data_IF_932348771667
#
_entry.id   IF_932348771667
#
_cell.length_a   1.000
_cell.length_b   1.000
_cell.length_c   1.000
_cell.angle_alpha   90.00
_cell.angle_beta   90.00
_cell.angle_gamma   90.00
#
_symmetry.space_group_name_H-M   'P 1'
#
loop_
_entity.id
_entity.type
_entity.pdbx_description
1 polymer ?
#
# COMPACT_ATOMS: atom_id res chain seq x y z
N UNK A 1 29.03 -20.99 -7.38
CA UNK A 1 27.20 -20.40 -7.36
C UNK A 1 26.45 -21.33 -6.54
N UNK A 2 25.85 -21.06 -5.66
CA UNK A 2 24.81 -21.63 -4.93
C UNK A 2 23.66 -22.55 -5.39
N UNK A 3 22.90 -23.68 -4.83
CA UNK A 3 22.21 -24.41 -5.67
C UNK A 3 21.13 -23.77 -5.25
N UNK A 4 20.66 -22.78 -4.92
CA UNK A 4 19.56 -22.17 -4.48
C UNK A 4 19.03 -21.12 -6.10
N UNK A 5 17.54 -21.10 -5.63
CA UNK A 5 17.33 -20.17 -6.36
C UNK A 5 17.83 -18.09 -6.50
N UNK A 6 18.04 -17.85 -7.82
CA UNK A 6 18.13 -16.20 -7.88
C UNK A 6 17.05 -15.27 -7.83
N UNK A 7 16.74 -14.58 -7.38
CA UNK A 7 16.06 -13.44 -6.61
C UNK A 7 16.10 -12.07 -7.02
N UNK A 8 15.56 -11.36 -7.51
CA UNK A 8 15.55 -9.77 -7.39
C UNK A 8 15.03 -9.31 -7.44
N UNK A 9 14.83 -7.92 -6.64
CA UNK A 9 13.73 -7.02 -6.27
C UNK A 9 14.05 -5.80 -6.91
N UNK A 10 12.67 -4.68 -7.03
CA UNK A 10 12.75 -3.77 -7.34
C UNK A 10 12.91 -2.71 -8.79
N UNK A 11 12.64 -3.98 -10.13
CA UNK A 11 12.17 -3.92 -11.53
C UNK A 11 11.12 -3.16 -11.50
N UNK A 12 11.17 -1.65 -12.51
CA UNK A 12 9.85 -1.47 -12.83
C UNK A 12 10.37 -0.95 -14.43
N UNK A 13 9.58 -1.72 -15.06
CA UNK A 13 9.67 -1.84 -16.54
C UNK A 13 9.53 -0.56 -17.00
N UNK A 14 8.59 -0.10 -16.62
CA UNK A 14 7.90 1.38 -16.64
C UNK A 14 9.33 2.63 -17.60
N UNK A 15 10.36 2.45 -16.60
CA UNK A 15 11.11 3.16 -17.29
C UNK A 15 12.28 2.15 -18.21
N UNK A 16 11.85 1.48 -18.87
CA UNK A 16 12.85 0.66 -19.98
C UNK A 16 11.79 0.90 -21.16
N UNK A 17 11.14 1.82 -21.44
CA UNK A 17 9.61 2.10 -22.48
C UNK A 17 9.28 0.87 -23.03
N UNK A 18 8.66 0.46 -23.91
CA UNK A 18 8.11 -0.65 -24.70
C UNK A 18 8.66 -2.10 -24.50
N UNK A 19 9.84 -2.25 -23.78
CA UNK A 19 10.64 -3.32 -23.51
C UNK A 19 9.44 -4.39 -22.39
N UNK A 20 9.27 -5.42 -22.45
CA UNK A 20 8.83 -6.04 -20.98
C UNK A 20 9.76 -7.19 -20.77
N UNK A 21 10.39 -7.25 -19.33
CA UNK A 21 11.31 -8.46 -19.37
C UNK A 21 10.39 -9.53 -19.06
N UNK A 22 11.26 -10.59 -20.20
CA UNK A 22 10.39 -12.03 -20.48
C UNK A 22 11.18 -12.72 -19.96
N UNK A 23 10.75 -14.34 -20.25
CA UNK A 23 10.99 -15.60 -19.35
C UNK A 23 12.91 -15.58 -20.08
N UNK A 24 12.75 -15.48 -21.60
CA UNK A 24 13.84 -15.62 -22.48
C UNK A 24 15.21 -15.00 -21.59
N UNK A 25 15.17 -13.36 -21.56
CA UNK A 25 15.40 -12.45 -20.72
C UNK A 25 16.31 -13.15 -19.11
N UNK A 26 15.59 -13.98 -18.48
CA UNK A 26 15.98 -14.33 -17.19
C UNK A 26 16.58 -15.54 -17.68
N UNK A 27 16.41 -16.66 -18.37
CA UNK A 27 16.96 -17.92 -18.94
C UNK A 27 18.63 -17.22 -19.48
N UNK A 28 19.11 -16.02 -19.57
CA UNK A 28 20.28 -15.43 -19.56
C UNK A 28 21.12 -15.74 -18.28
N UNK A 29 19.99 -15.42 -17.22
CA UNK A 29 21.07 -16.11 -15.92
C UNK A 29 20.97 -17.49 -15.58
N UNK A 30 19.86 -17.68 -15.64
CA UNK A 30 20.36 -19.33 -15.45
C UNK A 30 19.35 -20.03 -16.47
N UNK A 31 19.68 -21.19 -17.14
CA UNK A 31 18.57 -22.30 -17.89
C UNK A 31 18.07 -23.22 -16.84
N UNK A 32 18.44 -23.91 -15.63
CA UNK A 32 18.64 -25.00 -14.55
C UNK A 32 18.21 -24.49 -12.98
N UNK A 33 18.90 -23.21 -13.06
CA UNK A 33 17.75 -22.42 -11.50
C UNK A 33 16.88 -21.52 -11.61
N UNK A 34 15.50 -22.03 -10.98
CA UNK A 34 15.14 -20.60 -10.93
C UNK A 34 15.10 -19.26 -10.79
N UNK A 35 14.57 -18.43 -11.66
CA UNK A 35 14.89 -17.23 -11.55
C UNK A 35 13.72 -16.16 -11.01
N UNK A 36 13.62 -15.64 -10.44
CA UNK A 36 12.44 -14.37 -10.11
C UNK A 36 12.97 -12.87 -9.89
N UNK A 37 11.90 -12.08 -10.57
CA UNK A 37 12.43 -10.67 -10.51
C UNK A 37 10.92 -10.07 -10.12
N UNK A 38 10.79 -9.19 -8.63
CA UNK A 38 9.61 -9.17 -8.38
C UNK A 38 9.53 -7.62 -9.26
N UNK A 39 8.34 -6.90 -9.07
CA UNK A 39 8.48 -5.63 -9.68
C UNK A 39 8.27 -4.56 -8.26
N UNK A 40 9.22 -3.34 -8.53
CA UNK A 40 8.70 -2.45 -7.44
C UNK A 40 7.34 -2.96 -6.91
N UNK A 41 6.19 -2.69 -7.70
CA UNK A 41 5.30 -2.63 -7.07
C UNK A 41 4.51 -3.75 -6.20
N UNK A 42 5.54 -4.67 -6.63
CA UNK A 42 4.66 -6.09 -5.41
C UNK A 42 3.71 -6.74 -6.35
N UNK A 43 2.81 -6.18 -7.50
CA UNK A 43 1.86 -6.10 -8.38
C UNK A 43 2.44 -7.56 -9.31
N UNK A 44 3.67 -7.58 -9.38
CA UNK A 44 3.93 -8.45 -10.85
C UNK A 44 5.41 -9.07 -10.92
N UNK A 45 5.29 -10.37 -10.97
CA UNK A 45 6.80 -11.37 -10.89
C UNK A 45 7.04 -11.75 -12.14
N UNK A 46 8.33 -11.56 -12.48
CA UNK A 46 9.02 -12.16 -13.73
C UNK A 46 9.30 -13.23 -13.49
N UNK A 47 9.31 -14.59 -13.99
CA UNK A 47 10.12 -15.23 -13.75
C UNK A 47 10.77 -15.92 -15.41
N UNK A 48 12.03 -17.10 -15.16
CA UNK A 48 12.62 -17.65 -16.24
C UNK A 48 11.53 -19.27 -16.36
N UNK A 49 12.25 -19.85 -17.62
CA UNK A 49 11.78 -21.02 -17.85
C UNK A 49 11.30 -22.25 -17.02
N UNK A 50 12.62 -22.63 -16.51
CA UNK A 50 12.84 -23.32 -15.02
C UNK A 50 11.87 -23.33 -14.06
N UNK A 51 11.60 -21.60 -13.52
CA UNK A 51 10.28 -21.52 -12.58
C UNK A 51 8.95 -21.62 -13.00
N UNK A 52 8.66 -21.06 -14.51
CA UNK A 52 7.50 -21.79 -15.07
C UNK A 52 7.11 -22.80 -15.11
N UNK A 53 8.29 -23.70 -15.43
CA UNK A 53 8.21 -25.35 -15.48
C UNK A 53 7.74 -25.97 -13.83
N UNK A 54 8.29 -25.47 -12.86
CA UNK A 54 8.20 -26.01 -11.49
C UNK A 54 6.79 -25.68 -10.95
N UNK A 55 6.42 -24.37 -11.69
CA UNK A 55 5.34 -23.86 -10.94
C UNK A 55 4.07 -24.34 -11.95
N UNK A 56 4.02 -25.73 -12.98
CA UNK A 56 3.39 -26.06 -13.50
C UNK A 56 2.61 -25.12 -14.72
N UNK A 57 3.27 -23.96 -15.05
CA UNK A 57 2.61 -23.06 -16.00
C UNK A 57 3.36 -22.82 -17.06
N UNK A 58 4.64 -23.49 -17.45
CA UNK A 58 5.09 -23.39 -18.98
C UNK A 58 3.93 -24.61 -20.14
N UNK A 59 2.80 -24.34 -20.17
CA UNK A 59 2.00 -25.20 -21.12
C UNK A 59 1.68 -24.18 -21.83
N UNK A 60 0.87 -24.85 -22.91
CA UNK A 60 0.02 -23.97 -23.82
C UNK A 60 -1.70 -24.07 -23.67
N UNK A 61 -2.34 -23.46 -24.27
CA UNK A 61 -3.53 -23.36 -23.45
C UNK A 61 -4.04 -22.62 -22.08
N UNK A 62 -2.90 -22.07 -21.44
CA UNK A 62 -3.72 -20.81 -20.70
C UNK A 62 -4.07 -19.47 -21.15
N UNK A 63 -5.09 -19.32 -21.05
CA UNK A 63 -6.22 -18.50 -21.56
C UNK A 63 -6.81 -17.15 -20.81
N UNK A 64 -5.62 -17.33 -19.89
CA UNK A 64 -5.79 -16.16 -18.66
C UNK A 64 -4.80 -14.70 -18.97
N UNK A 65 -5.81 -12.99 -18.58
CA UNK A 65 -4.71 -12.18 -18.84
C UNK A 65 -3.84 -12.29 -17.95
N UNK A 66 -3.79 -13.23 -16.61
CA UNK A 66 -2.32 -12.73 -15.39
C UNK A 66 -1.57 -13.56 -16.25
N UNK A 67 -1.41 -14.40 -17.21
CA UNK A 67 -0.02 -14.68 -18.44
C UNK A 67 0.17 -14.39 -19.32
N UNK A 68 0.25 -13.30 -19.50
CA UNK A 68 0.62 -12.83 -21.14
C UNK A 68 1.71 -14.18 -21.92
N UNK A 69 1.23 -14.23 -23.04
CA UNK A 69 1.57 -15.02 -23.89
C UNK A 69 3.00 -14.42 -24.71
N UNK A 70 4.12 -15.64 -24.77
CA UNK A 70 5.37 -15.19 -25.65
C UNK A 70 4.17 -15.68 -27.41
N UNK A 71 5.41 -15.18 -28.25
CA UNK A 71 5.14 -15.59 -29.57
C UNK A 71 5.26 -17.08 -29.96
N UNK A 72 5.88 -17.75 -29.11
CA UNK A 72 5.32 -19.60 -28.96
C UNK A 72 4.17 -20.30 -28.26
N UNK A 73 3.07 -18.81 -27.99
CA UNK A 73 1.83 -19.58 -27.59
C UNK A 73 1.88 -20.18 -25.83
N UNK A 74 3.36 -19.81 -25.09
CA UNK A 74 3.31 -20.12 -24.07
C UNK A 74 3.88 -19.04 -23.15
N UNK A 75 3.47 -18.85 -21.89
CA UNK A 75 3.47 -17.75 -20.80
C UNK A 75 5.21 -16.89 -21.10
N UNK A 76 5.24 -16.10 -21.21
CA UNK A 76 6.07 -15.55 -21.28
C UNK A 76 7.07 -14.72 -20.23
N UNK A 77 6.65 -15.38 -18.90
CA UNK A 77 7.13 -15.74 -17.51
C UNK A 77 7.29 -14.15 -17.05
N UNK A 78 5.73 -13.31 -17.48
CA UNK A 78 5.11 -12.52 -16.27
C UNK A 78 4.15 -13.24 -15.88
N UNK A 79 4.05 -12.84 -14.65
CA UNK A 79 3.16 -13.54 -13.79
C UNK A 79 2.46 -12.07 -13.39
N UNK A 80 0.83 -11.69 -13.49
CA UNK A 80 0.29 -10.43 -12.85
C UNK A 80 -0.59 -11.13 -11.95
N UNK A 81 -0.68 -10.67 -10.39
CA UNK A 81 -1.40 -10.58 -9.47
C UNK A 81 -1.57 -11.97 -8.94
N UNK A 82 -2.17 -12.12 -7.53
CA UNK A 82 -1.90 -13.30 -6.88
C UNK A 82 -2.29 -14.57 -7.32
N UNK A 83 -3.12 -14.74 -7.95
CA UNK A 83 -3.75 -16.31 -8.95
C UNK A 83 -2.41 -16.85 -9.42
N UNK A 84 -1.28 -16.04 -10.44
CA UNK A 84 -0.44 -16.34 -10.84
C UNK A 84 0.60 -16.43 -10.19
N UNK A 85 1.08 -14.86 -9.54
CA UNK A 85 2.78 -14.95 -8.69
C UNK A 85 2.90 -16.02 -7.07
N UNK A 86 1.22 -16.37 -6.65
CA UNK A 86 1.55 -17.32 -5.35
C UNK A 86 2.28 -18.42 -5.96
N UNK A 87 2.01 -19.51 -6.79
CA UNK A 87 2.30 -20.78 -7.19
C UNK A 87 4.12 -20.62 -7.51
N UNK A 88 4.50 -19.52 -7.92
CA UNK A 88 5.30 -19.15 -8.73
C UNK A 88 6.67 -18.91 -7.18
N UNK A 89 6.30 -18.10 -6.39
CA UNK A 89 7.27 -17.37 -5.12
C UNK A 89 7.68 -17.91 -4.18
N UNK A 90 7.52 -18.95 -4.29
CA UNK A 90 8.35 -20.63 -3.04
C UNK A 90 8.78 -20.54 -4.25
N UNK A 91 8.81 -21.27 -5.50
CA UNK A 91 9.51 -21.78 -5.75
C UNK A 91 11.32 -20.51 -6.06
N UNK A 92 11.16 -19.34 -6.37
CA UNK A 92 11.66 -18.45 -6.44
C UNK A 92 12.67 -17.85 -5.26
N UNK A 93 12.06 -18.63 -4.07
CA UNK A 93 12.47 -17.88 -2.64
C UNK A 93 12.36 -16.89 -2.37
N UNK A 94 11.23 -16.48 -2.58
CA UNK A 94 10.18 -15.34 -1.95
C UNK A 94 9.11 -15.66 -1.40
N UNK A 95 9.28 -17.05 -0.16
CA UNK A 95 8.44 -17.25 0.36
C UNK A 95 7.41 -16.54 1.38
N UNK A 96 7.38 -17.09 2.39
CA UNK A 96 6.67 -16.43 3.54
C UNK A 96 7.60 -15.91 4.55
N UNK A 97 9.00 -16.98 4.54
CA UNK A 97 9.88 -16.12 5.48
C UNK A 97 10.85 -14.71 4.78
N UNK A 98 10.60 -14.46 3.98
CA UNK A 98 10.81 -13.03 2.99
C UNK A 98 9.63 -11.79 3.34
N UNK A 99 8.78 -12.27 2.93
CA UNK A 99 7.68 -11.65 3.01
C UNK A 99 7.34 -11.21 4.34
N UNK A 100 7.12 -12.13 5.62
CA UNK A 100 6.70 -11.89 6.65
C UNK A 100 7.54 -11.04 8.24
N UNK A 101 9.11 -11.22 7.46
CA UNK A 101 9.72 -10.71 8.46
C UNK A 101 10.02 -11.58 9.48
N UNK A 102 11.46 -12.27 9.92
CA UNK A 102 11.75 -12.61 10.72
C UNK A 102 12.70 -11.65 11.87
N UNK A 103 12.14 -12.36 13.29
CA UNK A 103 12.75 -11.53 13.98
C UNK A 103 13.89 -10.18 13.86
N UNK A 104 14.95 -10.19 12.96
CA UNK A 104 15.91 -9.03 12.46
C UNK A 104 15.31 -8.09 12.27
N UNK A 105 14.33 -8.74 10.84
CA UNK A 105 13.55 -7.47 10.13
C UNK A 105 12.37 -6.89 11.30
N UNK A 106 11.63 -7.46 11.94
CA UNK A 106 10.92 -6.52 12.79
C UNK A 106 11.56 -5.53 13.79
N UNK A 107 12.97 -5.69 13.70
CA UNK A 107 14.31 -5.09 14.67
C UNK A 107 14.62 -3.77 13.86
N UNK A 108 14.72 -4.14 12.55
CA UNK A 108 15.63 -3.01 11.46
C UNK A 108 14.03 -2.35 11.06
N UNK A 109 12.53 -2.89 10.82
CA UNK A 109 11.95 -2.00 10.49
C UNK A 109 11.62 -0.80 11.55
N UNK A 110 11.88 -1.54 12.84
CA UNK A 110 11.70 -0.45 14.29
C UNK A 110 12.82 0.80 14.17
N UNK A 111 13.71 0.26 13.86
CA UNK A 111 14.84 1.45 13.64
C UNK A 111 14.81 1.84 12.52
N UNK A 112 14.16 1.83 11.23
CA UNK A 112 13.67 2.92 10.29
C UNK A 112 12.80 3.53 10.65
N UNK A 113 11.71 3.19 11.86
CA UNK A 113 10.64 4.11 11.80
C UNK A 113 11.19 5.16 12.60
N UNK A 114 11.80 4.80 13.93
CA UNK A 114 12.51 5.61 14.69
C UNK A 114 13.40 6.74 13.82
N UNK A 115 14.66 6.36 13.00
CA UNK A 115 14.64 7.31 12.13
C UNK A 115 13.89 7.96 11.09
N UNK A 116 12.76 7.74 10.75
CA UNK A 116 11.84 8.01 10.03
C UNK A 116 10.63 9.51 10.45
N UNK A 117 10.70 9.38 12.44
CA UNK A 117 10.02 9.89 13.29
C UNK A 117 8.71 8.97 13.08
N UNK A 118 8.58 8.05 13.40
CA UNK A 118 7.37 6.99 13.29
C UNK A 118 7.25 6.92 14.57
N UNK A 119 5.99 6.76 15.00
CA UNK A 119 5.64 6.40 16.11
C UNK A 119 4.88 4.90 16.44
N UNK A 120 4.00 5.38 15.33
CA UNK A 120 2.73 3.92 14.73
C UNK A 120 2.80 3.90 13.26
N UNK A 121 3.27 2.28 12.96
CA UNK A 121 3.45 1.74 11.46
C UNK A 121 1.94 0.96 11.47
N UNK A 122 2.15 0.89 10.42
CA UNK A 122 0.93 -0.14 9.41
C UNK A 122 1.62 -1.21 8.69
N UNK A 123 1.28 -2.22 9.36
CA UNK A 123 1.49 -3.93 7.97
C UNK A 123 0.31 -3.88 7.07
N UNK A 124 -0.15 -3.47 6.20
CA UNK A 124 -1.23 -3.79 5.59
C UNK A 124 -1.75 -5.32 4.29
N UNK A 125 -0.01 -5.71 4.84
CA UNK A 125 -0.34 -7.16 4.00
C UNK A 125 0.31 -8.33 4.96
N UNK A 126 -0.11 -8.55 6.16
CA UNK A 126 -0.06 -9.46 7.04
C UNK A 126 -0.58 -10.83 7.06
N UNK A 127 0.11 -11.73 6.90
CA UNK A 127 -0.22 -13.38 6.72
C UNK A 127 -0.97 -13.27 8.24
N UNK A 128 -0.57 -12.83 9.36
CA UNK A 128 -0.45 -13.36 10.60
C UNK A 128 -0.58 -14.70 11.11
N UNK A 129 0.20 -15.71 10.41
CA UNK A 129 0.09 -16.85 10.67
C UNK A 129 0.93 -16.84 12.34
N UNK A 130 0.17 -18.20 12.98
CA UNK A 130 0.60 -18.44 14.79
C UNK A 130 2.20 -18.02 15.09
N UNK A 131 3.11 -18.43 13.93
CA UNK A 131 4.52 -18.28 14.62
C UNK A 131 5.01 -16.70 14.13
N UNK A 132 4.77 -16.12 12.94
CA UNK A 132 5.01 -14.49 13.01
C UNK A 132 3.84 -13.90 13.68
N UNK A 133 2.87 -14.53 14.20
CA UNK A 133 2.15 -13.45 15.70
C UNK A 133 2.80 -13.99 17.20
N UNK A 134 3.06 -14.61 17.32
CA UNK A 134 3.95 -14.93 18.28
C UNK A 134 4.88 -14.31 18.46
N UNK A 135 5.80 -13.86 16.92
CA UNK A 135 6.82 -13.48 16.77
C UNK A 135 6.66 -11.47 17.43
N UNK A 136 5.55 -11.45 16.72
CA UNK A 136 5.21 -10.15 16.74
C UNK A 136 5.30 -9.44 18.24
N UNK A 137 4.09 -10.76 18.83
CA UNK A 137 3.74 -10.65 20.19
C UNK A 137 4.89 -10.35 21.08
N UNK A 138 5.94 -10.99 20.70
CA UNK A 138 6.81 -11.19 22.05
C UNK A 138 8.08 -10.08 21.49
N UNK A 139 8.04 -9.51 20.30
CA UNK A 139 9.09 -8.36 20.34
C UNK A 139 8.41 -7.25 20.42
N UNK A 140 7.69 -7.04 20.15
CA UNK A 140 6.50 -5.69 20.59
C UNK A 140 6.28 -5.47 22.13
N UNK A 141 6.51 -6.94 22.89
CA UNK A 141 5.97 -6.36 24.08
C UNK A 141 7.71 -6.21 24.97
N UNK A 142 9.15 -6.10 24.30
CA UNK A 142 10.18 -5.69 24.67
C UNK A 142 10.05 -4.62 25.49
N UNK A 143 10.33 -3.84 26.31
CA UNK A 143 9.99 -2.68 27.28
C UNK A 143 10.79 -1.36 26.11
N UNK A 144 12.04 -1.89 25.29
CA UNK A 144 12.72 -0.82 24.41
C UNK A 144 12.20 -1.16 22.51
N UNK A 145 10.85 -1.51 22.73
CA UNK A 145 10.28 -1.53 21.19
C UNK A 145 9.76 -0.26 21.40
N UNK A 146 10.53 0.63 20.26
CA UNK A 146 10.15 1.85 20.07
C UNK A 146 9.00 1.90 19.10
N UNK A 147 8.23 1.09 18.84
CA UNK A 147 6.96 1.26 17.67
C UNK A 147 5.82 0.75 17.91
N UNK A 148 4.76 1.36 17.59
CA UNK A 148 3.09 0.28 17.86
C UNK A 148 2.98 0.11 16.22
N UNK A 149 2.93 -1.43 16.15
CA UNK A 149 2.10 -2.13 14.86
C UNK A 149 1.07 -2.46 15.11
N UNK A 150 0.77 -2.04 13.63
CA UNK A 150 -0.72 -2.36 13.41
C UNK A 150 -1.33 -3.60 12.11
N UNK A 151 -0.86 -4.42 12.31
CA UNK A 151 -0.68 -5.26 11.10
C UNK A 151 -2.49 -5.53 10.79
N UNK A 152 -2.80 -5.50 9.02
CA UNK A 152 -4.20 -5.76 9.09
C UNK A 152 -4.16 -7.50 8.18
N UNK A 153 -4.63 -8.35 8.56
CA UNK A 153 -5.00 -9.69 7.90
C UNK A 153 -5.27 -9.43 6.65
N UNK A 154 -4.11 -10.13 5.48
CA UNK A 154 -5.00 -9.79 3.99
C UNK A 154 -6.17 -10.82 4.13
N UNK A 155 -7.07 -10.78 2.90
CA UNK A 155 -7.92 -11.28 2.71
C UNK A 155 -7.55 -12.17 1.38
N UNK A 156 -6.29 -12.28 0.98
CA UNK A 156 -5.79 -13.03 -0.21
C UNK A 156 -5.59 -13.98 0.29
N UNK A 157 -6.28 -15.50 -0.19
CA UNK A 157 -5.86 -16.72 0.07
C UNK A 157 -7.16 -17.17 0.59
N UNK A 158 -8.13 -16.19 1.60
CA UNK A 158 -8.99 -16.99 2.16
C UNK A 158 -10.20 -16.55 1.96
N UNK A 159 -11.04 -17.81 2.33
CA UNK A 159 -12.90 -17.02 2.49
C UNK A 159 -12.98 -15.65 3.20
N UNK A 160 -14.25 -14.47 2.63
CA UNK A 160 -15.08 -13.38 3.50
C UNK A 160 -15.03 -13.73 4.90
N UNK A 161 -15.74 -14.87 5.18
CA UNK A 161 -15.96 -15.70 6.48
C UNK A 161 -14.87 -16.05 7.35
N UNK A 162 -13.75 -16.77 6.55
CA UNK A 162 -12.81 -17.09 7.58
C UNK A 162 -12.01 -16.26 8.20
N UNK A 163 -11.55 -14.65 6.92
CA UNK A 163 -10.92 -13.41 7.06
C UNK A 163 -11.45 -12.60 8.48
N UNK A 164 -13.16 -13.11 8.21
CA UNK A 164 -13.30 -12.00 9.65
C UNK A 164 -13.78 -12.31 10.61
N UNK A 165 -13.71 -14.46 10.49
CA UNK A 165 -13.52 -14.85 11.83
C UNK A 165 -12.19 -14.48 12.55
N UNK A 166 -11.19 -14.73 12.07
CA UNK A 166 -9.70 -14.95 12.13
C UNK A 166 -9.37 -13.47 12.48
N UNK A 167 -10.20 -12.20 12.17
CA UNK A 167 -9.88 -11.05 12.46
C UNK A 167 -10.06 -10.77 13.93
N UNK A 168 -11.34 -11.07 14.04
CA UNK A 168 -12.14 -11.09 15.05
C UNK A 168 -11.30 -12.03 16.57
N UNK A 169 -10.82 -13.04 15.99
CA UNK A 169 -10.28 -13.97 17.00
C UNK A 169 -8.60 -13.14 17.49
N UNK A 170 -8.31 -12.80 16.53
CA UNK A 170 -7.06 -11.78 16.79
C UNK A 170 -7.36 -10.97 17.56
N UNK A 171 -8.10 -9.68 17.58
CA UNK A 171 -8.90 -8.84 18.30
C UNK A 171 -8.32 -8.82 19.62
N UNK A 172 -8.93 -9.61 20.47
CA UNK A 172 -8.64 -9.40 21.83
C UNK A 172 -6.73 -9.81 22.36
N UNK A 173 -6.58 -10.58 21.24
CA UNK A 173 -4.63 -10.60 21.46
C UNK A 173 -3.83 -9.45 21.25
N UNK A 174 -4.34 -8.14 20.72
CA UNK A 174 -4.14 -6.90 20.79
C UNK A 174 -3.22 -6.75 21.92
N UNK A 175 -1.83 -6.10 21.71
CA UNK A 175 -1.30 -5.33 23.36
C UNK A 175 -1.34 -3.60 22.84
N UNK A 176 -0.84 -2.82 23.63
CA UNK A 176 -0.63 -1.45 23.36
C UNK A 176 -0.02 -1.37 22.56
N UNK A 177 1.05 -2.04 22.09
CA UNK A 177 2.14 -1.84 20.73
C UNK A 177 1.65 -2.91 19.77
N UNK A 178 0.76 -3.39 19.76
CA UNK A 178 0.70 -4.47 18.31
C UNK A 178 -1.15 -4.39 18.66
N UNK A 179 -1.57 -3.45 17.61
CA UNK A 179 -3.13 -3.38 17.12
C UNK A 179 -3.19 -4.80 16.37
N UNK A 180 -4.42 -5.91 16.75
CA UNK A 180 -4.71 -6.76 15.64
C UNK A 180 -6.42 -6.50 15.61
N UNK A 181 -6.71 -7.34 14.87
CA UNK A 181 -8.49 -7.87 14.48
C UNK A 181 -9.03 -6.60 12.99
N UNK A 182 -8.12 -6.29 12.22
CA UNK A 182 -8.13 -5.73 11.13
C UNK A 182 -8.16 -5.97 9.54
N UNK A 183 -9.16 -6.17 8.41
CA UNK A 183 -8.60 -7.08 7.43
C UNK A 183 -8.31 -5.93 6.15
N UNK A 184 -7.26 -6.31 5.30
CA UNK A 184 -6.50 -5.96 4.18
C UNK A 184 -7.00 -6.65 3.02
N UNK A 185 -8.03 -5.57 1.89
CA UNK A 185 -8.12 -6.31 0.41
C UNK A 185 -7.76 -5.22 -0.47
N UNK A 186 -7.50 -6.41 -1.10
CA UNK A 186 -6.54 -5.59 -2.48
C UNK A 186 -7.58 -5.84 -3.83
N UNK A 187 -8.19 -4.72 -4.25
CA UNK A 187 -9.36 -4.65 -5.20
C UNK A 187 -8.89 -4.99 -6.64
N UNK A 188 -7.68 -4.27 -7.25
CA UNK A 188 -6.46 -4.50 -8.39
C UNK A 188 -5.15 -4.10 -8.23
N UNK A 189 -4.61 -3.88 -8.89
CA UNK A 189 -3.05 -3.92 -9.10
C UNK A 189 -2.46 -2.36 -9.09
N UNK A 190 -1.18 -1.98 -10.01
CA UNK A 190 -0.56 -0.99 -10.15
C UNK A 190 -1.15 -0.51 -11.60
N UNK A 191 -0.55 1.05 -11.36
CA UNK A 191 -1.18 1.88 -12.89
C UNK A 191 -0.10 1.92 -13.39
N UNK A 192 1.67 1.67 -12.94
CA UNK A 192 2.86 1.33 -13.74
C UNK A 192 2.54 0.14 -14.00
N UNK A 193 2.31 -0.58 -13.76
CA UNK A 193 2.62 -2.48 -13.75
C UNK A 193 1.36 -2.40 -15.27
N UNK A 194 0.75 -1.44 -15.90
CA UNK A 194 -0.61 -1.75 -16.26
C UNK A 194 -1.49 -2.93 -15.85
N UNK A 195 -1.96 -3.14 -14.38
CA UNK A 195 -2.78 -3.88 -13.75
C UNK A 195 -3.82 -3.06 -12.69
N UNK A 196 -3.52 -2.13 -12.91
CA UNK A 196 -4.65 -1.26 -12.05
C UNK A 196 -6.33 -1.42 -13.14
N UNK A 197 -7.70 -1.54 -12.63
CA UNK A 197 -8.45 -1.28 -13.38
C UNK A 197 -9.10 0.38 -13.24
N UNK A 198 -9.15 0.78 -14.88
CA UNK A 198 -9.53 1.65 -15.28
C UNK A 198 -10.63 2.35 -15.72
N UNK A 199 -11.35 3.25 -15.65
CA UNK A 199 -12.66 3.60 -16.26
C UNK A 199 -12.54 3.91 -17.83
N UNK A 200 -13.36 4.10 -18.56
CA UNK A 200 -13.34 4.36 -20.48
C UNK A 200 -12.52 5.89 -20.00
N UNK A 201 -11.73 6.18 -20.98
CA UNK A 201 -10.98 5.19 -22.00
C UNK A 201 -9.81 4.41 -21.58
N UNK A 202 -9.71 3.92 -20.33
CA UNK A 202 -8.58 3.00 -19.81
C UNK A 202 -7.12 3.65 -19.67
N UNK A 203 -5.97 2.78 -20.40
CA UNK A 203 -4.66 3.30 -20.29
C UNK A 203 -4.44 3.97 -21.73
N UNK A 204 -3.80 5.54 -21.12
CA UNK A 204 -3.45 6.36 -22.14
C UNK A 204 -2.84 5.95 -23.68
N UNK A 205 -2.00 4.69 -23.46
CA UNK A 205 -1.11 4.02 -24.37
C UNK A 205 -1.90 3.05 -25.25
N UNK A 206 -3.32 2.60 -24.85
CA UNK A 206 -4.11 1.59 -25.35
C UNK A 206 -3.88 0.01 -24.95
N UNK A 207 -3.30 0.11 -23.61
CA UNK A 207 -2.56 -1.30 -22.69
C UNK A 207 -4.68 -1.97 -22.29
N UNK A 208 -3.79 -3.25 -22.54
CA UNK A 208 -5.84 -3.92 -22.01
C UNK A 208 -5.78 -3.19 -20.57
N UNK A 209 -7.23 -3.08 -19.92
CA UNK A 209 -7.36 -2.95 -18.64
C UNK A 209 -6.78 -3.58 -17.93
N UNK A 210 -6.68 -3.57 -16.15
CA UNK A 210 -6.16 -4.28 -15.43
C UNK A 210 -6.92 -5.22 -14.82
N UNK A 211 -6.43 -5.65 -14.01
CA UNK A 211 -7.50 -7.20 -13.35
C UNK A 211 -8.00 -7.04 -12.23
N UNK A 212 -9.06 -7.53 -11.47
CA UNK A 212 -9.60 -7.68 -10.31
C UNK A 212 -8.54 -8.77 -9.53
N UNK A 213 -8.14 -8.72 -8.64
CA UNK A 213 -7.71 -9.27 -7.35
C UNK A 213 -7.76 -9.65 -6.15
N UNK A 214 -9.50 -8.99 -6.23
CA UNK A 214 -10.24 -9.08 -5.34
C UNK A 214 -11.80 -9.32 -6.28
N UNK A 215 -12.74 -9.73 -6.33
CA UNK A 215 -14.03 -9.33 -7.46
C UNK A 215 -14.63 -8.65 -6.46
N UNK A 216 -15.41 -7.73 -6.98
CA UNK A 216 -17.01 -6.98 -6.63
C UNK A 216 -17.86 -7.42 -5.90
N UNK A 217 -18.20 -8.75 -5.88
CA UNK A 217 -19.03 -10.01 -5.24
C UNK A 217 -18.44 -10.10 -3.90
N UNK A 218 -16.68 -10.50 -3.95
CA UNK A 218 -16.29 -10.72 -2.60
C UNK A 218 -15.86 -9.57 -2.12
N UNK A 219 -16.09 -8.39 -2.56
CA UNK A 219 -15.63 -6.71 -2.11
C UNK A 219 -16.95 -6.52 -0.89
N UNK A 220 -18.23 -6.83 -1.85
CA UNK A 220 -19.50 -6.84 -1.19
C UNK A 220 -19.56 -7.68 -0.24
N UNK A 221 -19.73 -9.05 0.04
CA UNK A 221 -18.87 -10.26 0.65
C UNK A 221 -18.71 -9.88 2.41
N UNK A 222 -17.50 -9.17 2.19
CA UNK A 222 -16.10 -8.98 3.25
C UNK A 222 -16.71 -7.75 3.66
N UNK A 223 -16.99 -6.88 3.23
CA UNK A 223 -17.44 -5.90 4.11
C UNK A 223 -18.84 -5.83 4.38
N UNK A 224 -19.58 -6.84 4.41
CA UNK A 224 -21.23 -6.90 4.91
C UNK A 224 -20.48 -7.63 5.91
N UNK A 225 -19.89 -8.74 6.28
CA UNK A 225 -19.03 -9.53 7.17
C UNK A 225 -18.79 -8.78 7.79
N UNK A 226 -17.99 -7.64 7.71
CA UNK A 226 -17.18 -6.79 8.61
C UNK A 226 -18.04 -6.30 9.02
N UNK A 227 -19.02 -5.72 8.90
CA UNK A 227 -20.14 -4.30 9.49
C UNK A 227 -20.39 -5.60 10.34
N UNK A 228 -21.26 -6.22 10.01
CA UNK A 228 -21.93 -7.80 11.26
C UNK A 228 -20.99 -7.66 12.62
N UNK A 229 -19.86 -7.81 11.41
CA UNK A 229 -19.12 -8.42 13.33
C UNK A 229 -17.89 -7.37 14.11
N UNK A 230 -18.34 -5.65 13.13
CA UNK A 230 -17.39 -4.37 13.86
C UNK A 230 -16.05 -5.00 13.21
N UNK A 231 -15.63 -5.68 12.52
CA UNK A 231 -14.29 -5.09 11.80
C UNK A 231 -13.72 -4.44 10.76
N UNK A 232 -13.12 -3.46 11.21
CA UNK A 232 -12.29 -2.90 9.99
C UNK A 232 -12.30 -3.14 8.86
N UNK A 233 -12.15 -2.17 7.49
CA UNK A 233 -11.67 -3.03 6.26
C UNK A 233 -10.69 -2.22 5.98
N UNK A 234 -9.27 -2.13 5.18
CA UNK A 234 -8.34 -1.13 4.83
C UNK A 234 -8.77 -1.60 3.31
N UNK A 235 -9.00 -0.70 1.81
CA UNK A 235 -9.12 -1.54 0.64
C UNK A 235 -8.30 -0.84 -0.36
N UNK A 236 -7.18 -1.42 -0.93
CA UNK A 236 -6.59 -0.59 -1.40
C UNK A 236 -7.21 -1.05 -3.39
N UNK A 237 -7.14 -0.03 -3.84
CA UNK A 237 -7.78 0.75 -4.89
C UNK A 237 -6.64 1.88 -5.62
N UNK A 238 -6.13 0.95 -6.86
CA UNK A 238 -5.56 2.36 -7.18
C UNK A 238 -6.26 2.82 -8.60
N UNK A 239 -7.11 2.12 -9.24
CA UNK A 239 -7.70 2.58 -10.65
C UNK A 239 -8.87 3.18 -10.16
N UNK A 240 -9.82 4.31 -10.77
CA UNK A 240 -10.89 4.59 -10.51
C UNK A 240 -12.16 3.68 -11.06
N UNK A 241 -11.90 2.98 -11.42
CA UNK A 241 -12.92 1.76 -11.72
C UNK A 241 -12.96 0.54 -10.48
N UNK A 242 -12.10 0.76 -9.65
CA UNK A 242 -11.82 -0.21 -9.01
C UNK A 242 -12.07 0.79 -7.58
N UNK A 243 -12.21 1.90 -7.49
CA UNK A 243 -12.51 3.02 -6.48
C UNK A 243 -13.93 2.95 -6.69
N UNK A 244 -14.94 2.82 -7.82
CA UNK A 244 -16.31 2.85 -8.08
C UNK A 244 -16.82 1.26 -7.41
N UNK A 245 -15.95 0.44 -7.87
CA UNK A 245 -16.43 -1.09 -7.48
C UNK A 245 -16.63 -1.27 -5.54
N UNK A 246 -15.63 -0.63 -5.07
CA UNK A 246 -15.20 -0.22 -3.86
C UNK A 246 -16.31 0.53 -2.69
N UNK A 247 -16.90 1.57 -3.79
CA UNK A 247 -18.00 2.61 -3.49
C UNK A 247 -19.34 1.58 -3.52
N UNK A 248 -19.73 0.97 -4.37
CA UNK A 248 -20.56 0.06 -4.68
C UNK A 248 -21.13 -0.61 -4.30
N UNK A 249 -19.96 -1.47 -3.38
CA UNK A 249 -19.85 -2.95 -2.66
C UNK A 249 -20.58 -2.00 -1.26
N UNK A 250 -19.93 -1.06 -0.61
CA UNK A 250 -19.56 -0.16 0.49
C UNK A 250 -21.37 0.39 0.25
N UNK A 251 -21.91 0.89 -0.52
CA UNK A 251 -22.92 1.40 -0.32
C UNK A 251 -24.15 -0.30 -0.09
N UNK A 252 -24.09 -0.84 -0.80
CA UNK A 252 -24.73 -2.45 -0.75
C UNK A 252 -24.82 -2.86 0.42
N UNK A 253 -23.24 -2.44 1.07
CA UNK A 253 -22.73 -3.08 2.76
C UNK A 253 -24.00 -2.84 4.12
N UNK A 254 -23.92 -1.25 3.54
CA UNK A 254 -24.55 0.13 4.82
C UNK A 254 -26.02 -0.05 4.74
N UNK A 255 -26.42 -0.49 3.60
CA UNK A 255 -28.16 -0.53 3.11
C UNK A 255 -27.97 -1.77 4.15
N UNK A 256 -27.34 -2.68 3.56
CA UNK A 256 -28.01 -4.35 4.57
C UNK A 256 -27.63 -4.04 6.04
N UNK A 257 -26.55 -3.58 6.40
CA UNK A 257 -26.02 -3.46 7.68
C UNK A 257 -25.45 -1.76 8.12
N UNK A 258 -26.47 -1.17 8.19
CA UNK A 258 -26.06 0.11 8.81
C UNK A 258 -25.22 0.33 10.25
N UNK A 259 -23.89 1.22 9.50
CA UNK A 259 -22.92 1.57 10.69
C UNK A 259 -22.52 2.92 10.48
N UNK A 260 -22.66 3.47 11.25
CA UNK A 260 -22.21 4.85 11.37
C UNK A 260 -21.05 5.54 11.44
N UNK A 261 -20.18 4.93 12.26
CA UNK A 261 -18.81 4.76 12.41
C UNK A 261 -17.94 3.81 12.04
N UNK A 262 -17.61 3.20 10.80
CA UNK A 262 -17.15 2.00 10.15
C UNK A 262 -15.55 2.03 9.84
N UNK A 263 -15.38 3.75 9.31
CA UNK A 263 -14.17 3.86 9.10
C UNK A 263 -13.49 3.04 8.24
N UNK A 264 -14.03 2.71 7.10
CA UNK A 264 -13.61 1.51 5.94
C UNK A 264 -12.73 2.17 5.27
N UNK A 265 -11.80 2.15 5.00
CA UNK A 265 -10.42 3.43 4.58
C UNK A 265 -10.23 2.76 2.99
N UNK A 266 -10.14 3.41 1.89
CA UNK A 266 -9.71 3.00 0.72
C UNK A 266 -8.16 3.72 0.71
N UNK A 267 -7.50 2.55 0.34
CA UNK A 267 -5.82 2.67 -0.05
C UNK A 267 -5.49 2.93 -1.02
N UNK A 268 -4.61 4.04 -1.30
CA UNK A 268 -4.19 4.76 -2.56
C UNK A 268 -4.92 5.82 -3.26
N UNK A 269 -6.62 5.10 -3.69
CA UNK A 269 -7.29 5.99 -4.13
C UNK A 269 -6.71 7.02 -5.64
N UNK A 270 -5.72 6.44 -6.55
CA UNK A 270 -4.64 7.38 -7.01
C UNK A 270 -5.52 8.33 -8.12
N UNK A 271 -6.35 7.10 -8.45
CA UNK A 271 -7.43 7.40 -9.56
C UNK A 271 -9.03 8.43 -9.52
N UNK A 272 -8.86 8.14 -8.17
CA UNK A 272 -10.20 9.09 -7.51
C UNK A 272 -10.67 10.07 -8.24
N UNK A 273 -11.64 10.65 -8.15
CA UNK A 273 -12.51 11.40 -9.11
C UNK A 273 -13.43 12.61 -7.63
N UNK A 274 -14.05 13.71 -7.72
CA UNK A 274 -14.28 15.22 -7.02
C UNK A 274 -15.83 13.86 -6.89
N UNK A 275 -16.01 12.94 -7.82
CA UNK A 275 -17.64 12.72 -7.53
C UNK A 275 -17.43 11.25 -6.47
N UNK A 276 -16.12 10.46 -6.82
CA UNK A 276 -16.09 9.69 -5.75
C UNK A 276 -15.41 10.29 -4.65
N UNK A 277 -14.72 10.87 -4.20
CA UNK A 277 -14.51 11.64 -2.81
C UNK A 277 -15.73 12.44 -2.32
N UNK A 278 -16.80 12.65 -3.04
CA UNK A 278 -17.98 13.22 -2.25
C UNK A 278 -19.12 11.77 -2.03
N UNK A 279 -19.45 11.04 -2.90
CA UNK A 279 -19.44 9.74 -2.24
C UNK A 279 -19.08 9.24 -1.10
N UNK A 280 -17.45 9.01 -0.86
CA UNK A 280 -16.78 8.23 -0.25
C UNK A 280 -17.39 9.23 1.36
N UNK A 281 -17.39 10.77 1.23
CA UNK A 281 -17.95 11.37 2.64
C UNK A 281 -19.36 10.97 2.80
N UNK A 282 -20.32 10.67 1.71
CA UNK A 282 -21.81 10.59 2.02
C UNK A 282 -22.06 9.14 2.89
N UNK A 283 -21.27 7.53 2.43
CA UNK A 283 -20.77 6.43 3.16
C UNK A 283 -20.21 6.50 4.14
N UNK A 284 -19.15 7.67 4.78
CA UNK A 284 -18.53 7.43 5.88
C UNK A 284 -17.18 6.54 5.92
N UNK A 285 -16.77 6.56 4.63
CA UNK A 285 -15.58 6.50 4.27
C UNK A 285 -14.42 6.74 4.39
N UNK A 286 -13.17 6.53 4.54
CA UNK A 286 -12.05 7.15 4.80
C UNK A 286 -10.90 6.96 3.84
N UNK A 287 -10.23 7.80 3.23
CA UNK A 287 -8.75 7.48 2.01
C UNK A 287 -7.51 7.50 2.68
N UNK A 288 -7.10 6.92 2.46
CA UNK A 288 -5.14 7.13 2.44
C UNK A 288 -4.71 7.19 1.39
N UNK A 289 -4.08 8.35 0.90
CA UNK A 289 -3.79 8.57 -0.34
C UNK A 289 -2.12 8.51 -0.54
N UNK A 290 -1.73 7.57 -1.52
CA UNK A 290 -0.22 7.19 -1.74
C UNK A 290 0.33 8.77 -2.71
N UNK A 291 0.46 9.80 -1.36
CA UNK A 291 0.99 11.06 -1.91
C UNK A 291 2.43 11.16 -2.51
N UNK A 292 3.24 10.74 -2.06
CA UNK A 292 4.56 10.50 -2.79
C UNK A 292 4.83 9.70 -3.66
N UNK A 293 3.73 9.14 -4.53
CA UNK A 293 3.73 8.24 -5.85
C UNK A 293 3.84 9.14 -7.15
N UNK A 294 3.28 10.04 -7.45
CA UNK A 294 3.90 11.09 -8.67
C UNK A 294 4.80 11.22 -8.58
N UNK A 295 5.59 11.67 -7.46
CA UNK A 295 7.01 11.97 -7.54
C UNK A 295 8.13 11.03 -8.39
N UNK A 296 7.84 9.83 -8.13
CA UNK A 296 8.83 8.78 -8.79
C UNK A 296 7.84 8.35 -10.31
N UNK A 297 6.71 8.14 -10.27
CA UNK A 297 6.38 7.81 -11.49
C UNK A 297 5.28 8.97 -11.92
N UNK A 298 5.03 9.89 -11.88
CA UNK A 298 4.65 10.89 -12.51
C UNK A 298 4.75 11.70 -13.81
N UNK A 299 5.91 11.52 -14.12
CA UNK A 299 6.53 11.85 -15.74
C UNK A 299 5.94 10.68 -16.17
N UNK A 300 5.99 9.45 -15.55
CA UNK A 300 5.52 8.38 -16.45
C UNK A 300 4.20 8.24 -16.69
N UNK A 301 3.39 8.54 -15.75
CA UNK A 301 1.72 8.46 -15.95
C UNK A 301 1.40 9.85 -16.72
N UNK A 302 2.25 10.89 -16.58
CA UNK A 302 1.73 11.70 -17.79
C UNK A 302 1.91 11.29 -19.01
N UNK A 303 3.22 10.98 -19.13
CA UNK A 303 3.67 10.46 -20.28
C UNK A 303 2.70 9.28 -21.47
N UNK A 304 2.54 7.86 -20.42
CA UNK A 304 2.35 6.67 -20.89
C UNK A 304 0.83 6.44 -20.38
N UNK A 305 1.05 6.19 -19.11
CA UNK A 305 -0.04 5.16 -18.41
C UNK A 305 -1.71 5.99 -18.57
N UNK A 306 -1.77 6.94 -17.74
CA UNK A 306 -2.69 7.53 -17.88
C UNK A 306 -3.33 9.06 -18.81
N UNK A 307 -2.11 9.20 -19.52
CA UNK A 307 -2.07 10.63 -19.54
C UNK A 307 -2.16 12.14 -19.55
N UNK A 308 -2.36 13.26 -19.85
CA UNK A 308 -2.28 14.37 -19.01
C UNK A 308 -2.81 14.90 -18.15
N UNK A 309 -3.96 14.80 -18.61
CA UNK A 309 -5.53 15.30 -17.72
C UNK A 309 -5.23 14.55 -16.08
N UNK A 310 -5.49 13.06 -16.43
CA UNK A 310 -5.83 12.26 -15.82
C UNK A 310 -4.30 12.16 -14.27
N UNK A 311 -3.11 12.18 -14.79
CA UNK A 311 -2.00 12.42 -14.28
C UNK A 311 -2.28 13.93 -13.47
N UNK A 312 -2.56 14.94 -14.04
CA UNK A 312 -2.52 16.38 -13.27
C UNK A 312 -3.36 15.80 -11.90
N UNK A 313 -4.46 15.29 -11.76
CA UNK A 313 -5.30 14.99 -10.84
C UNK A 313 -5.44 13.98 -10.16
N UNK A 314 -4.04 13.16 -10.51
CA UNK A 314 -4.20 11.74 -9.43
C UNK A 314 -3.56 12.05 -8.05
N UNK A 315 -3.72 11.30 -7.39
CA UNK A 315 -3.19 11.52 -5.63
C UNK A 315 -3.83 12.66 -5.03
N UNK A 316 -4.90 12.69 -5.19
CA UNK A 316 -6.12 14.24 -5.20
C UNK A 316 -6.31 14.52 -3.72
N UNK A 317 -5.05 15.40 -3.07
CA UNK A 317 -4.97 15.63 -1.65
C UNK A 317 -6.07 16.92 -1.34
N UNK A 318 -6.33 17.82 -2.47
CA UNK A 318 -7.21 18.89 -2.26
C UNK A 318 -8.42 18.64 -2.39
N UNK A 319 -8.73 17.90 -3.49
CA UNK A 319 -9.81 17.20 -3.98
C UNK A 319 -10.24 16.44 -2.47
N UNK A 320 -10.15 15.82 -1.66
CA UNK A 320 -10.28 15.21 -0.91
C UNK A 320 -10.79 15.85 0.85
N UNK A 321 -9.49 17.11 0.47
CA UNK A 321 -9.92 17.86 1.69
C UNK A 321 -11.16 18.77 1.40
N UNK A 322 -11.45 19.47 -0.10
CA UNK A 322 -12.42 20.35 -0.04
C UNK A 322 -14.22 19.17 -0.20
N UNK A 323 -13.60 17.83 -0.47
CA UNK A 323 -14.96 17.41 -0.31
C UNK A 323 -15.48 16.96 1.62
N UNK A 324 -14.15 17.21 2.12
CA UNK A 324 -14.43 17.24 4.08
C UNK A 324 -14.45 15.30 4.03
N UNK A 325 -13.86 14.64 3.00
CA UNK A 325 -13.75 13.28 3.43
C UNK A 325 -12.49 13.46 4.71
N UNK A 326 -12.33 12.29 5.57
CA UNK A 326 -11.52 12.02 6.24
C UNK A 326 -10.35 11.38 5.83
N UNK A 327 -9.29 11.72 5.72
CA UNK A 327 -7.89 11.21 4.59
C UNK A 327 -6.08 11.09 6.20
N UNK A 328 -5.52 10.52 4.96
CA UNK A 328 -3.94 10.03 5.65
C UNK A 328 -3.46 10.43 3.99
N UNK A 329 -2.07 10.28 4.62
CA UNK A 329 -1.44 10.28 3.33
C UNK A 329 0.08 9.28 3.77
N UNK A 330 0.72 8.43 2.66
CA UNK A 330 1.25 7.29 3.32
C UNK A 330 2.46 7.50 2.09
N UNK A 331 3.28 6.50 2.05
CA UNK A 331 4.71 6.47 1.44
C UNK A 331 4.49 4.98 0.80
N UNK A 332 3.93 3.85 1.44
CA UNK A 332 3.68 2.53 0.99
C UNK A 332 4.92 2.17 0.86
N UNK A 333 5.63 2.26 2.28
CA UNK A 333 7.42 1.46 1.97
C UNK A 333 6.87 0.03 2.18
N UNK A 334 8.01 -1.30 1.43
CA UNK A 334 8.64 -0.58 1.10
C UNK A 334 8.93 -0.29 -0.55
N UNK A 335 7.56 -0.22 -1.27
CA UNK A 335 7.12 0.53 -2.94
C UNK A 335 7.74 1.93 -2.91
N UNK A 336 7.97 2.54 -1.91
CA UNK A 336 8.62 4.02 -1.64
C UNK A 336 9.27 4.27 -0.68
N UNK A 337 10.89 4.77 -0.40
CA UNK A 337 11.17 4.81 1.08
C UNK A 337 10.19 5.72 2.59
N UNK A 338 10.24 4.55 3.54
CA UNK A 338 9.46 5.42 4.57
C UNK A 338 10.16 6.85 4.91
N UNK A 339 9.01 7.56 5.00
CA UNK A 339 9.30 8.83 5.56
C UNK A 339 8.42 9.73 5.11
N UNK A 340 7.63 10.20 6.67
CA UNK A 340 6.14 10.68 6.17
C UNK A 340 6.26 12.37 6.35
N UNK A 341 7.32 13.09 6.42
CA UNK A 341 8.10 14.58 6.33
C UNK A 341 8.50 14.62 4.59
N UNK A 342 9.09 14.12 3.86
CA UNK A 342 8.89 13.86 2.66
C UNK A 342 7.50 13.67 1.73
N UNK A 343 6.46 12.79 2.13
CA UNK A 343 5.11 12.10 1.70
C UNK A 343 4.18 13.34 1.81
N UNK A 344 4.46 14.24 3.26
CA UNK A 344 3.58 15.49 3.19
C UNK A 344 4.31 16.17 2.15
N UNK A 345 6.25 16.58 2.13
CA UNK A 345 6.51 17.93 1.23
C UNK A 345 5.70 17.52 -0.28
N UNK A 346 5.71 15.85 -0.72
CA UNK A 346 5.18 15.83 -2.14
C UNK A 346 3.74 16.11 -1.91
N UNK A 347 2.91 16.31 -0.86
CA UNK A 347 1.03 16.64 -1.17
C UNK A 347 1.33 18.13 -1.23
N UNK A 348 2.11 18.74 -0.30
CA UNK A 348 2.17 20.24 -0.89
C UNK A 348 2.71 20.77 -1.46
N UNK A 349 4.23 20.13 -2.53
CA UNK A 349 4.51 20.80 -3.77
C UNK A 349 4.74 19.95 -5.19
N UNK A 350 3.66 18.82 -5.34
CA UNK A 350 3.47 18.19 -6.08
C UNK A 350 4.82 17.95 -7.21
N UNK A 351 5.81 18.26 -6.97
CA UNK A 351 6.89 17.77 -7.69
C UNK A 351 7.44 16.29 -7.99
N UNK A 352 7.14 15.77 -9.30
CA UNK A 352 7.77 15.13 -9.88
C UNK A 352 9.27 14.83 -9.87
N UNK A 353 9.87 13.56 -10.29
CA UNK A 353 11.49 13.64 -10.58
C UNK A 353 12.08 14.51 -11.36
N UNK A 354 11.43 14.66 -12.12
CA UNK A 354 12.40 16.00 -13.47
C UNK A 354 11.86 17.55 -12.86
N UNK A 355 11.08 17.38 -11.94
CA UNK A 355 10.73 18.75 -11.31
C UNK A 355 9.77 19.28 -11.79
N UNK A 356 8.73 18.68 -12.42
CA UNK A 356 7.53 18.86 -13.14
C UNK A 356 6.61 19.12 -11.83
N UNK A 357 5.83 20.50 -11.50
CA UNK A 357 4.42 20.27 -10.82
C UNK A 357 3.38 19.99 -11.50
N UNK A 358 3.56 18.73 -10.91
CA UNK A 358 2.09 17.22 -11.52
C UNK A 358 0.48 18.04 -10.94
N UNK A 359 -0.20 18.99 -11.37
CA UNK A 359 -1.41 19.38 -10.84
C UNK A 359 -1.00 20.46 -9.68
N UNK A 360 -0.78 21.44 -9.97
CA UNK A 360 -0.65 22.52 -8.62
C UNK A 360 -1.89 22.79 -8.16
N UNK A 361 -3.37 22.33 -8.73
CA UNK A 361 -4.35 22.43 -7.91
C UNK A 361 -4.77 21.67 -6.70
N UNK A 362 -4.29 20.49 -6.80
CA UNK A 362 -4.07 19.84 -5.52
C UNK A 362 -3.54 19.75 -4.60
N UNK A 363 -2.24 20.52 -4.67
CA UNK A 363 -1.36 20.75 -3.47
C UNK A 363 -2.38 21.28 -2.05
N UNK A 364 -1.84 21.06 -0.82
CA UNK A 364 -2.59 21.38 0.41
C UNK A 364 -1.26 21.79 0.76
N UNK A 365 -1.71 22.56 1.87
CA UNK A 365 -1.32 23.28 2.98
C UNK A 365 -0.18 22.24 3.66
N UNK A 366 1.34 22.99 4.16
CA UNK A 366 2.18 21.76 5.41
C UNK A 366 1.23 21.55 6.12
N UNK A 367 0.47 22.53 6.82
CA UNK A 367 -0.66 22.00 8.16
C UNK A 367 -1.21 21.08 7.84
N UNK A 368 -2.17 20.90 6.76
CA UNK A 368 -3.10 19.77 6.33
C UNK A 368 -1.99 18.45 6.05
N UNK A 369 -0.91 18.61 5.28
CA UNK A 369 -0.35 17.29 5.50
C UNK A 369 0.32 17.41 6.50
N UNK A 370 0.72 17.81 7.66
CA UNK A 370 0.81 17.53 8.58
C UNK A 370 0.03 16.87 9.26
N UNK A 371 -1.13 17.13 9.38
CA UNK A 371 -2.38 16.88 10.06
C UNK A 371 -2.73 15.32 9.50
N UNK A 372 -2.43 14.97 8.27
CA UNK A 372 -2.60 13.89 7.25
C UNK A 372 -1.73 12.76 7.65
N UNK A 373 -0.47 12.91 8.14
CA UNK A 373 0.67 11.84 8.71
C UNK A 373 0.13 11.65 10.04
N UNK A 374 -0.14 12.61 11.41
CA UNK A 374 -0.74 12.56 12.19
C UNK A 374 -2.08 12.29 12.72
N UNK A 375 -3.01 12.86 12.81
CA UNK A 375 -4.22 12.89 13.65
C UNK A 375 -5.11 12.02 12.38
N UNK A 376 -4.68 12.56 11.12
CA UNK A 376 -5.17 12.13 10.10
C UNK A 376 -5.47 10.43 9.74
N UNK A 377 -4.25 10.46 9.93
CA UNK A 377 -3.58 9.01 10.09
C UNK A 377 -4.33 7.93 11.19
N UNK A 378 -4.38 8.30 12.86
CA UNK A 378 -4.65 7.43 13.45
C UNK A 378 -6.55 7.86 13.35
N UNK A 379 -6.67 8.47 12.70
CA UNK A 379 -8.28 8.54 12.30
C UNK A 379 -9.18 7.54 11.30
N UNK A 380 -7.81 6.77 10.14
CA UNK A 380 -7.92 6.48 9.41
C UNK A 380 -8.05 4.86 10.06
N UNK A 381 -7.96 4.57 11.25
CA UNK A 381 -7.02 3.33 12.05
C UNK A 381 -7.94 3.51 13.44
N UNK A 382 -9.20 4.17 13.81
CA UNK A 382 -9.93 4.40 14.86
C UNK A 382 -8.62 4.43 16.22
N UNK A 383 -7.65 4.55 16.07
CA UNK A 383 -6.51 5.30 16.99
C UNK A 383 -6.43 6.86 17.78
N UNK A 384 -7.32 7.68 16.91
CA UNK A 384 -7.15 9.51 16.92
C UNK A 384 -7.24 9.32 18.68
N UNK A 385 -8.55 9.24 19.63
CA UNK A 385 -8.76 8.90 20.88
C UNK A 385 -7.47 8.66 21.71
N UNK A 386 -6.44 7.59 21.36
CA UNK A 386 -5.31 7.53 21.70
C UNK A 386 -4.01 8.29 21.42
N UNK A 387 -3.90 8.39 20.19
CA UNK A 387 -2.76 8.88 19.42
C UNK A 387 -3.17 10.05 18.47
N UNK A 388 -1.73 10.49 17.46
CA UNK A 388 -2.07 11.25 16.14
C UNK A 388 -2.18 12.93 16.80
N UNK A 389 -2.53 13.39 18.45
CA UNK A 389 -2.17 14.95 18.56
C UNK A 389 -1.91 14.80 20.20
N UNK A 390 -1.08 16.14 20.19
CA UNK A 390 -1.13 16.50 21.45
C UNK A 390 -1.94 16.75 22.47
N UNK A 391 -2.72 16.07 22.71
CA UNK A 391 -3.87 16.37 23.83
C UNK A 391 -3.76 15.30 25.33
N UNK A 392 -4.63 16.21 26.64
CA UNK A 392 -4.48 15.00 27.80
C UNK A 392 -5.15 14.46 27.71
N UNK A 393 -4.87 13.40 27.83
CA UNK A 393 -5.43 11.63 28.35
C UNK A 393 -4.51 10.71 26.63
N UNK A 394 -4.32 10.92 25.85
CA UNK A 394 -3.41 10.59 24.80
C UNK A 394 -2.53 10.05 24.96
N UNK A 395 -2.00 8.93 24.51
CA UNK A 395 -0.27 8.64 24.80
C UNK A 395 0.45 9.65 24.47
N UNK A 396 2.03 9.79 25.13
CA UNK A 396 3.08 10.65 25.20
C UNK A 396 3.71 9.42 23.56
N UNK A 397 3.53 9.61 22.63
CA UNK A 397 3.55 9.81 21.25
C UNK A 397 4.46 10.51 20.24
N UNK A 398 5.70 10.73 20.41
CA UNK A 398 5.72 12.41 19.67
C UNK A 398 6.72 11.75 18.31
N UNK A 399 7.07 12.72 17.49
CA UNK A 399 8.01 12.73 16.49
C UNK A 399 9.15 14.17 17.65
N UNK A 400 10.19 14.19 17.31
CA UNK A 400 10.81 15.35 17.07
C UNK A 400 11.95 16.06 16.62
N UNK A 401 11.51 17.43 15.90
CA UNK A 401 12.39 17.47 15.13
C UNK A 401 13.39 18.72 15.43
N UNK A 402 14.52 19.32 14.71
CA UNK A 402 15.15 20.23 14.90
C UNK A 402 15.08 21.49 14.46
N UNK A 403 13.40 21.55 13.81
CA UNK A 403 13.28 23.18 13.56
C UNK A 403 11.36 22.86 13.85
N UNK A 404 10.73 23.94 13.92
CA UNK A 404 9.40 23.75 13.90
C UNK A 404 8.76 23.83 12.34
N UNK A 405 8.25 22.70 12.00
CA UNK A 405 7.81 22.66 10.45
C UNK A 405 6.51 24.02 10.23
N UNK A 406 5.94 24.08 11.35
CA UNK A 406 4.32 25.59 10.88
C UNK A 406 5.28 26.99 10.98
N UNK A 407 6.67 26.98 11.55
CA UNK A 407 6.93 28.21 10.98
C UNK A 407 7.57 28.75 9.97
N UNK A 408 7.40 29.39 9.07
CA UNK A 408 7.75 29.84 7.57
C UNK A 408 9.30 30.68 8.00
N UNK A 409 9.62 30.91 9.50
CA UNK A 409 11.00 31.56 9.12
C UNK A 409 12.03 30.71 9.21
N UNK A 410 11.62 29.32 9.84
CA UNK A 410 12.98 27.82 10.30
C UNK A 410 12.21 27.17 9.39
N UNK A 411 11.12 26.59 8.69
CA UNK A 411 10.78 25.80 7.24
C UNK A 411 9.55 26.23 6.54
N UNK A 412 10.13 26.21 5.43
CA UNK A 412 9.90 26.56 4.04
C UNK A 412 8.49 25.55 3.39
N UNK A 413 7.77 25.48 2.65
CA UNK A 413 6.87 23.82 2.10
C UNK A 413 8.14 23.36 1.18
N UNK A 414 9.47 24.09 0.50
CA UNK A 414 9.89 23.55 0.16
C UNK A 414 11.61 22.48 0.44
N UNK A 415 11.49 23.23 2.07
CA UNK A 415 12.52 22.34 2.88
C UNK A 415 12.46 21.50 3.72
N UNK A 416 10.53 21.59 3.87
CA UNK A 416 9.88 20.26 4.42
C UNK A 416 10.65 19.08 4.72
N UNK A 417 11.06 18.43 3.42
CA UNK A 417 11.64 17.11 3.40
C UNK A 417 12.74 16.78 4.26
N UNK A 418 13.00 17.74 4.49
CA UNK A 418 14.81 18.31 4.73
C UNK A 418 15.06 18.15 6.47
N UNK A 419 14.07 18.56 6.70
CA UNK A 419 13.63 18.45 8.23
C UNK A 419 14.62 17.38 8.78
N UNK A 420 15.44 17.61 9.95
CA UNK A 420 15.79 16.67 10.78
C UNK A 420 15.16 16.42 11.87
N UNK A 421 15.19 14.59 12.23
CA UNK A 421 14.40 13.96 12.65
C UNK A 421 15.79 13.55 13.71
N UNK A 422 15.30 14.79 15.18
CA UNK A 422 16.11 14.03 16.10
C UNK A 422 15.80 12.62 17.15
N UNK A 423 14.50 11.95 16.79
CA UNK A 423 14.38 10.83 17.44
C UNK A 423 12.41 11.51 17.51
N UNK A 424 12.40 10.02 18.14
CA UNK A 424 10.98 9.24 18.75
C UNK A 424 10.73 9.50 19.90
N UNK A 425 9.48 9.86 20.59
CA UNK A 425 8.89 9.47 22.10
C UNK A 425 7.89 8.29 21.78
N UNK A 426 8.00 7.21 22.38
CA UNK A 426 6.90 6.10 22.24
C UNK A 426 6.44 5.60 23.86
N UNK A 427 5.11 5.98 24.00
CA UNK A 427 4.70 5.96 25.24
C UNK A 427 5.49 6.18 26.42
N UNK A 428 5.91 7.66 26.39
CA UNK A 428 7.04 8.71 26.94
C UNK A 428 7.87 8.39 26.87
N UNK A 429 8.84 7.22 26.41
CA UNK A 429 9.99 6.52 26.01
C UNK A 429 10.79 7.34 25.08
N UNK A 430 12.11 7.87 25.53
CA UNK A 430 12.95 8.55 24.27
C UNK A 430 13.59 7.66 23.46
N UNK A 431 13.54 7.45 22.06
CA UNK A 431 14.32 6.69 21.54
C UNK A 431 15.15 7.75 20.05
N UNK A 432 16.65 7.88 20.23
CA UNK A 432 17.18 8.90 19.07
C UNK A 432 17.65 8.29 17.46
N UNK A 433 17.59 9.19 16.59
CA UNK A 433 17.40 8.31 15.51
C UNK A 433 19.07 8.37 15.02
N UNK A 434 19.58 6.98 15.36
CA UNK A 434 20.89 7.40 15.54
C UNK A 434 21.04 6.39 13.96
#
# INVERSE_FOLDING_TARGET
AGSGPVVGWGFDPIYFGAQRCSRADLDRVSTTQAVGLLHASGHILNVNTPALAQAGFLRSGIEHPAFPLGADGLPNGELKGPEAMLPALDIVGLNRSFLSGDEQGVRDFARLCVRAGVTTATDLAATLGEDELETLLRITSEMNYPVRIVPLLRLMGMKPTDAVERAKALQPRSTEQLRLGRIKVVADGSIQGFSARLRWPGYFNGAPNGLWYTAPETMREVYALGLQHGVQIHTHTNGDEATQAALDAMQAALQACPAPDHRYTLQHCQLADDAQFRRMKALGLCVNLFANHHHYWGDQHYAVTVGPERAERMNACRSALDAGVPFAIHSDAPITPLGPLFTAWCAVNRLTASGRVLGAQQCISVEAALHAVTLGAAFTLKLDEEIGSIECGKRADFCVLEADPGDPAETTAASLKDLRIWGTVQGGRLFEAA
#
